data_IF_173457960468
#
_entry.id   IF_173457960468
#
_cell.length_a   1.000
_cell.length_b   1.000
_cell.length_c   1.000
_cell.angle_alpha   90.00
_cell.angle_beta   90.00
_cell.angle_gamma   90.00
#
_symmetry.space_group_name_H-M   'P 1'
#
loop_
_entity.id
_entity.type
_entity.pdbx_description
1 polymer ?
#
# COMPACT_ATOMS: atom_id res chain seq x y z
N UNK A 1 -3.87 2.22 9.17
CA UNK A 1 -3.96 0.72 9.07
C UNK A 1 -3.73 -0.40 10.75
N UNK A 2 -3.93 -1.72 10.89
CA UNK A 2 -3.52 -2.46 11.43
C UNK A 2 -1.21 -3.18 11.01
N UNK A 3 -1.49 -3.44 11.58
CA UNK A 3 0.55 -4.04 10.94
C UNK A 3 -0.07 -5.33 10.70
N UNK A 4 -0.88 -6.40 10.14
CA UNK A 4 -1.48 -7.17 10.10
C UNK A 4 -2.07 -6.97 8.37
N UNK A 5 -2.56 -5.70 8.21
CA UNK A 5 -3.32 -4.82 7.11
C UNK A 5 -1.84 -4.98 6.18
N UNK A 6 -0.76 -4.24 7.05
CA UNK A 6 0.63 -3.48 6.20
C UNK A 6 0.87 -5.00 5.62
N UNK A 7 1.26 -6.20 6.83
CA UNK A 7 1.64 -6.72 6.72
C UNK A 7 1.22 -7.79 4.91
N UNK A 8 -0.08 -7.84 4.82
CA UNK A 8 -0.99 -8.52 4.23
C UNK A 8 -0.38 -7.91 2.68
N UNK A 9 -0.68 -6.45 2.46
CA UNK A 9 -0.47 -5.35 1.34
C UNK A 9 1.07 -5.07 0.98
N UNK A 10 2.44 -5.62 1.91
CA UNK A 10 3.66 -5.60 1.36
C UNK A 10 3.73 -7.34 1.37
N UNK A 11 3.04 -8.34 1.61
CA UNK A 11 2.79 -9.63 0.77
C UNK A 11 2.47 -9.82 -0.31
N UNK A 12 0.90 -9.17 -0.43
CA UNK A 12 0.54 -9.46 -2.19
C UNK A 12 1.16 -8.10 -2.97
N UNK A 13 2.43 -6.76 -2.43
CA UNK A 13 3.36 -6.60 -3.23
C UNK A 13 4.53 -7.55 -3.69
N UNK A 14 4.85 -7.93 -2.73
CA UNK A 14 6.32 -9.07 -3.07
C UNK A 14 5.95 -10.42 -4.00
N UNK A 15 4.57 -10.59 -3.85
CA UNK A 15 3.94 -11.93 -4.68
C UNK A 15 3.24 -11.46 -5.96
N UNK A 16 2.59 -10.53 -6.17
CA UNK A 16 2.36 -9.39 -7.69
C UNK A 16 3.90 -9.08 -8.39
N UNK A 17 5.18 -8.69 -7.91
CA UNK A 17 6.24 -7.99 -8.38
C UNK A 17 6.43 -9.48 -9.40
N UNK A 18 7.24 -8.65 -10.89
CA UNK A 18 7.90 -9.35 -11.82
C UNK A 18 9.20 -8.81 -11.32
N UNK A 19 10.32 -10.17 -12.40
CA UNK A 19 11.40 -10.09 -12.37
C UNK A 19 11.87 -8.50 -12.91
N UNK A 20 12.71 -7.71 -12.35
CA UNK A 20 12.92 -5.99 -13.05
C UNK A 20 12.31 -5.24 -12.31
N UNK A 21 10.85 -5.39 -11.55
CA UNK A 21 9.69 -4.30 -11.19
C UNK A 21 10.72 -3.78 -9.83
N UNK A 22 9.99 -2.45 -9.98
CA UNK A 22 10.83 -1.51 -8.78
C UNK A 22 9.25 -1.15 -8.14
N UNK A 23 9.34 -1.19 -6.65
CA UNK A 23 8.41 -0.80 -5.64
C UNK A 23 8.89 -0.08 -5.01
N UNK A 24 8.37 1.43 -4.74
CA UNK A 24 8.97 1.96 -3.59
C UNK A 24 7.70 2.23 -2.53
N UNK A 25 7.91 1.38 -1.38
CA UNK A 25 6.52 1.29 -0.10
C UNK A 25 7.43 2.17 0.95
N UNK A 26 6.41 3.02 1.32
CA UNK A 26 7.11 3.61 2.88
C UNK A 26 5.84 3.63 3.52
N UNK A 27 5.93 3.70 5.29
CA UNK A 27 5.29 3.16 6.35
C UNK A 27 5.25 4.28 7.14
N UNK A 28 4.37 5.21 7.66
CA UNK A 28 4.55 6.09 8.75
C UNK A 28 3.85 6.01 9.43
N UNK A 29 4.46 6.12 10.82
CA UNK A 29 3.44 6.46 11.54
C UNK A 29 2.85 7.97 11.97
N UNK A 30 1.58 7.78 12.16
CA UNK A 30 0.54 9.18 12.25
C UNK A 30 0.00 9.39 13.21
N UNK A 31 0.70 10.43 14.56
CA UNK A 31 -0.39 10.89 15.18
C UNK A 31 0.48 10.28 16.35
N UNK A 32 -0.80 9.98 18.18
CA UNK A 32 -0.34 9.96 18.94
C UNK A 32 -0.98 8.11 19.33
N UNK A 33 -1.67 7.38 18.52
CA UNK A 33 -2.84 6.26 18.60
C UNK A 33 -1.95 5.51 17.61
N UNK A 34 -0.96 4.91 17.54
CA UNK A 34 0.05 4.42 16.66
C UNK A 34 -1.08 3.66 15.36
N UNK A 35 -1.35 5.14 14.47
CA UNK A 35 -1.76 5.08 13.57
C UNK A 35 -1.04 4.87 12.09
N UNK A 36 -1.02 3.49 12.11
CA UNK A 36 0.14 3.21 10.60
C UNK A 36 -0.76 3.97 9.68
N UNK A 37 0.18 4.65 8.88
CA UNK A 37 -0.08 5.33 7.20
C UNK A 37 1.14 4.16 6.00
N UNK A 38 0.32 3.62 5.28
CA UNK A 38 1.12 2.47 4.01
C UNK A 38 0.70 3.69 2.93
N UNK A 39 1.96 3.92 2.63
CA UNK A 39 2.04 4.60 1.01
C UNK A 39 3.10 4.03 -0.03
N UNK A 40 2.66 3.71 -1.43
CA UNK A 40 3.36 3.73 -2.60
C UNK A 40 3.80 4.69 -3.56
N UNK A 41 5.04 5.11 -3.37
CA UNK A 41 5.63 6.13 -4.03
C UNK A 41 5.47 5.93 -5.39
N UNK A 42 6.51 4.60 -5.91
CA UNK A 42 5.94 4.04 -7.34
C UNK A 42 5.68 2.33 -7.31
N UNK A 43 4.86 2.33 -8.11
CA UNK A 43 4.68 0.93 -8.47
C UNK A 43 4.07 0.44 -10.17
N UNK A 44 4.43 -0.71 -10.36
CA UNK A 44 3.67 -0.94 -12.06
C UNK A 44 2.58 -1.19 -11.79
N UNK A 45 1.55 -0.88 -12.58
CA UNK A 45 0.10 -1.08 -12.31
C UNK A 45 -0.20 -2.38 -11.97
N UNK A 46 -0.02 -3.22 -12.23
CA UNK A 46 -0.56 -4.81 -12.33
C UNK A 46 -0.24 -5.37 -10.74
N UNK A 47 0.63 -4.10 -10.08
CA UNK A 47 1.26 -4.77 -8.02
C UNK A 47 0.11 -3.62 -7.89
N UNK A 48 -0.69 -2.69 -8.35
CA UNK A 48 -1.57 -1.63 -7.91
C UNK A 48 -3.24 -2.52 -8.04
N UNK A 49 -3.37 -2.78 -9.36
CA UNK A 49 -4.14 -3.74 -9.48
C UNK A 49 -4.85 -5.05 -8.26
N UNK A 50 -3.37 -5.84 -8.08
CA UNK A 50 -3.33 -6.62 -7.40
C UNK A 50 -4.06 -6.29 -5.67
N UNK A 51 -3.14 -4.70 -5.29
CA UNK A 51 -3.59 -4.74 -3.99
C UNK A 51 -5.20 -4.23 -4.19
N UNK A 52 -6.07 -3.40 -4.84
CA UNK A 52 -7.25 -3.42 -5.10
C UNK A 52 -8.08 -4.58 -4.91
N UNK A 53 -7.58 -5.72 -6.02
CA UNK A 53 -8.60 -7.20 -6.08
C UNK A 53 -8.57 -7.73 -4.83
N UNK A 54 -7.53 -7.24 -4.00
CA UNK A 54 -7.61 -7.51 -2.73
C UNK A 54 -8.15 -6.63 -1.69
N UNK A 55 -9.46 -5.91 -1.52
CA UNK A 55 -10.14 -5.26 -0.83
C UNK A 55 -9.40 -3.96 -0.60
N UNK A 56 -8.34 -3.82 -0.74
CA UNK A 56 -7.30 -2.97 -0.40
C UNK A 56 -8.13 -1.13 -1.24
N UNK A 57 -8.06 -0.24 -0.91
CA UNK A 57 -8.49 1.00 -1.33
C UNK A 57 -7.07 1.52 -1.54
N UNK A 58 -7.19 2.27 -2.73
CA UNK A 58 -5.61 3.58 -3.18
C UNK A 58 -6.35 4.76 -3.43
N UNK A 59 -5.89 5.60 -2.60
CA UNK A 59 -6.00 7.13 -2.31
C UNK A 59 -5.12 8.17 -3.06
N UNK A 60 -5.06 8.62 -3.99
CA UNK A 60 -4.20 9.62 -3.95
C UNK A 60 -3.82 10.85 -3.18
N UNK A 61 -3.47 11.52 -2.43
CA UNK A 61 -3.04 12.64 -1.63
C UNK A 61 -1.62 13.04 -1.30
N UNK A 62 -1.59 14.30 -2.03
CA UNK A 62 -0.43 15.45 -1.84
C UNK A 62 0.94 14.71 -2.92
N UNK A 63 0.79 14.08 -3.99
CA UNK A 63 1.32 13.39 -5.06
C UNK A 63 1.77 11.70 -4.55
N UNK A 64 1.42 11.81 -3.50
CA UNK A 64 2.08 10.03 -2.93
C UNK A 64 0.39 8.99 -2.70
N UNK A 65 0.57 7.54 -3.19
CA UNK A 65 -0.74 6.74 -3.26
C UNK A 65 -0.73 6.33 -1.77
N UNK A 66 -1.86 6.55 -1.42
CA UNK A 66 -1.90 5.71 0.03
C UNK A 66 -2.60 4.48 0.12
N UNK A 67 -2.69 3.64 1.19
CA UNK A 67 -3.20 2.29 0.85
C UNK A 67 -4.40 2.29 2.16
N UNK A 68 -5.68 1.93 2.09
CA UNK A 68 -6.44 2.15 3.01
C UNK A 68 -7.46 0.78 3.21
N UNK A 69 -8.39 0.53 4.25
CA UNK A 69 -9.10 -0.70 4.25
C UNK A 69 -10.33 -0.32 4.23
N UNK A 70 -10.58 0.89 4.11
CA UNK A 70 -12.10 1.69 4.04
C UNK A 70 -12.08 2.78 2.70
N UNK A 71 -12.79 2.55 2.31
CA UNK A 71 -13.53 3.34 0.92
C UNK A 71 -13.42 4.81 1.54
N UNK A 72 -12.95 6.08 1.09
CA UNK A 72 -12.90 7.41 1.57
C UNK A 72 -12.03 8.35 0.35
#
# INVERSE_FOLDING_TARGET
MTPESIKAVVGLVCESKRDGDEVGVSINVWGVDDQYLLSINSAPSHVLDAIADNGYYLKVEHGSLYVSEQEG
#
